data_IF_456427491082
#
_entry.id   IF_456427491082
#
_cell.length_a   1.000
_cell.length_b   1.000
_cell.length_c   1.000
_cell.angle_alpha   90.00
_cell.angle_beta   90.00
_cell.angle_gamma   90.00
#
_symmetry.space_group_name_H-M   'P 1'
#
loop_
_entity.id
_entity.type
_entity.pdbx_description
1 polymer ?
#
# COMPACT_ATOMS: atom_id res chain seq x y z
N UNK A 1 9.39 12.65 20.04
CA UNK A 1 9.86 11.47 18.89
C UNK A 1 10.83 11.67 19.37
N UNK A 2 11.50 10.39 18.98
CA UNK A 2 13.04 9.87 18.90
C UNK A 2 13.25 10.51 17.66
N UNK A 3 14.34 11.41 17.55
CA UNK A 3 15.08 12.51 16.61
C UNK A 3 16.08 11.65 15.38
N UNK A 4 16.46 10.13 16.23
CA UNK A 4 17.55 9.47 15.82
C UNK A 4 17.61 8.24 16.02
N UNK A 5 17.62 7.09 14.94
CA UNK A 5 17.61 5.89 15.16
C UNK A 5 18.16 5.62 16.34
N UNK A 6 17.58 4.30 17.10
CA UNK A 6 17.81 3.29 18.36
C UNK A 6 19.57 3.16 17.72
N UNK A 7 20.27 3.18 18.57
CA UNK A 7 21.90 2.73 18.63
C UNK A 7 21.89 1.53 18.26
N UNK A 8 21.16 0.32 18.76
CA UNK A 8 21.46 -0.91 18.23
C UNK A 8 20.80 -1.06 17.05
N UNK A 9 20.14 -0.75 16.52
CA UNK A 9 19.74 -0.37 14.77
C UNK A 9 20.63 0.72 13.86
N UNK A 10 21.78 0.00 14.17
CA UNK A 10 22.88 0.66 13.10
C UNK A 10 23.62 0.23 12.16
N UNK A 11 22.23 0.60 11.05
CA UNK A 11 22.05 -0.16 9.93
C UNK A 11 22.52 1.05 8.80
N UNK A 12 23.45 0.85 7.59
CA UNK A 12 24.19 1.86 6.44
C UNK A 12 22.34 2.09 5.78
N UNK A 13 22.39 3.39 5.42
CA UNK A 13 21.06 3.58 5.11
C UNK A 13 21.02 3.41 3.12
N UNK A 14 21.96 2.79 2.84
CA UNK A 14 21.81 2.49 1.20
C UNK A 14 21.71 0.96 1.61
N UNK A 15 22.19 0.12 2.68
CA UNK A 15 21.35 -0.99 2.96
C UNK A 15 20.10 -1.17 3.42
N UNK A 16 19.41 -0.06 3.99
CA UNK A 16 18.21 -0.35 4.14
C UNK A 16 17.50 -0.07 2.78
N UNK A 17 17.45 0.90 2.21
CA UNK A 17 17.03 1.68 0.53
C UNK A 17 17.26 0.04 -0.03
N UNK A 18 18.17 -0.83 -0.38
CA UNK A 18 18.36 -1.79 -1.09
C UNK A 18 16.99 -2.71 -0.60
N UNK A 19 17.44 -2.74 0.75
CA UNK A 19 16.46 -3.98 1.29
C UNK A 19 14.66 -3.75 0.97
N UNK A 20 14.72 -2.01 0.90
CA UNK A 20 13.20 -2.10 0.43
C UNK A 20 12.73 -2.23 -0.92
N UNK A 21 13.53 -1.96 -1.61
CA UNK A 21 13.59 -2.79 -3.25
C UNK A 21 13.58 -4.28 -3.05
N UNK A 22 14.20 -4.62 -2.97
CA UNK A 22 14.63 -6.06 -3.13
C UNK A 22 13.23 -6.44 -2.67
N UNK A 23 12.26 -6.24 -1.47
CA UNK A 23 10.93 -6.68 -1.03
C UNK A 23 9.83 -6.29 -1.47
N UNK A 24 9.84 -5.03 -2.14
CA UNK A 24 8.82 -4.63 -3.19
C UNK A 24 8.92 -5.21 -4.28
N UNK A 25 10.15 -6.02 -5.16
CA UNK A 25 10.14 -6.52 -5.77
C UNK A 25 9.86 -8.42 -5.76
N UNK A 26 9.59 -8.35 -4.66
CA UNK A 26 9.09 -9.38 -3.61
C UNK A 26 7.49 -9.39 -3.82
N UNK A 27 7.04 -8.35 -4.33
CA UNK A 27 5.73 -8.11 -4.21
C UNK A 27 4.83 -7.81 -3.14
N UNK A 28 5.89 -7.11 -2.29
CA UNK A 28 5.17 -7.34 -0.90
C UNK A 28 4.81 -5.31 -0.41
N UNK A 29 3.89 -5.09 -0.17
CA UNK A 29 3.54 -3.57 -0.24
C UNK A 29 4.22 -2.76 1.01
N UNK A 30 3.81 -1.17 0.68
CA UNK A 30 4.99 -0.35 1.29
C UNK A 30 4.80 -0.70 2.92
N UNK A 31 3.70 -0.82 3.17
CA UNK A 31 3.39 -1.36 4.66
C UNK A 31 3.44 -2.66 5.33
N UNK A 32 3.92 -3.78 4.59
CA UNK A 32 4.49 -5.18 4.68
C UNK A 32 5.69 -5.22 4.65
N UNK A 33 6.38 -4.22 3.93
CA UNK A 33 8.01 -3.80 3.68
C UNK A 33 8.17 -3.05 5.14
N UNK A 34 7.74 -2.11 5.57
CA UNK A 34 7.90 -1.47 6.68
C UNK A 34 7.62 -2.30 8.07
N UNK A 35 6.80 -3.20 7.90
CA UNK A 35 6.63 -4.45 9.08
C UNK A 35 8.18 -5.80 8.83
N UNK A 36 8.41 -6.24 7.82
CA UNK A 36 9.30 -7.03 7.46
C UNK A 36 10.52 -6.15 7.86
N UNK A 37 11.17 -4.65 7.98
CA UNK A 37 12.39 -4.56 8.14
C UNK A 37 12.15 -3.94 9.74
N UNK A 38 11.01 -3.84 10.37
CA UNK A 38 10.76 -3.79 11.76
C UNK A 38 11.41 -5.34 12.72
N UNK A 39 10.84 -6.34 11.89
CA UNK A 39 11.03 -7.59 12.46
C UNK A 39 12.09 -8.55 12.19
N UNK A 40 12.47 -8.06 10.61
CA UNK A 40 13.12 -9.24 10.01
C UNK A 40 14.68 -8.31 9.95
N UNK A 41 14.78 -6.93 9.39
CA UNK A 41 15.81 -5.99 9.45
C UNK A 41 16.28 -6.26 8.01
N UNK A 42 17.70 -5.61 7.93
CA UNK A 42 18.54 -5.61 7.42
C UNK A 42 19.92 -7.23 7.55
N UNK A 43 19.95 -8.03 7.14
CA UNK A 43 20.88 -9.18 7.50
C UNK A 43 20.44 -9.29 9.25
N UNK A 44 19.70 -9.15 9.52
CA UNK A 44 19.44 -9.74 10.67
C UNK A 44 19.08 -8.20 11.87
N UNK A 45 19.57 -7.39 11.28
CA UNK A 45 19.56 -5.85 12.48
C UNK A 45 18.48 -5.42 12.01
N UNK A 46 17.34 -5.31 13.01
CA UNK A 46 16.18 -4.54 12.71
C UNK A 46 15.98 -3.00 12.46
N UNK A 47 15.10 -2.76 12.03
CA UNK A 47 15.12 -1.57 11.45
C UNK A 47 13.58 -0.89 11.80
N UNK A 48 13.47 -0.29 13.27
CA UNK A 48 12.03 0.49 13.79
C UNK A 48 11.58 1.05 12.90
N UNK A 49 12.03 1.71 12.26
CA UNK A 49 11.37 3.55 11.42
C UNK A 49 12.38 3.59 10.22
N UNK A 50 11.73 3.08 9.20
CA UNK A 50 12.64 3.74 7.91
C UNK A 50 12.63 5.05 7.70
N UNK A 51 11.65 6.08 8.22
CA UNK A 51 12.03 7.26 8.02
C UNK A 51 13.33 8.19 9.30
N UNK A 52 13.28 6.97 9.82
CA UNK A 52 14.69 7.59 10.81
C UNK A 52 15.91 7.45 10.50
N UNK A 53 16.01 6.16 10.02
CA UNK A 53 16.85 5.74 9.05
C UNK A 53 17.59 6.03 8.28
N UNK A 54 16.76 6.57 7.29
CA UNK A 54 17.05 7.03 6.01
C UNK A 54 16.84 8.35 5.37
N UNK A 55 15.84 8.87 6.43
CA UNK A 55 15.58 10.45 6.11
C UNK A 55 14.45 10.69 5.20
N UNK A 56 14.09 9.24 4.36
CA UNK A 56 13.08 9.23 3.49
C UNK A 56 12.10 8.23 3.90
N UNK A 57 10.55 8.20 3.24
CA UNK A 57 9.09 7.16 3.38
C UNK A 57 9.34 6.07 2.70
N UNK A 58 9.12 4.72 3.18
CA UNK A 58 9.51 3.43 2.26
C UNK A 58 9.38 3.83 0.92
N UNK A 59 8.02 4.92 1.05
CA UNK A 59 7.04 4.89 -0.48
C UNK A 59 8.16 5.71 -1.42
N UNK A 60 9.11 6.82 -0.58
CA UNK A 60 9.94 7.86 -1.55
C UNK A 60 10.96 6.68 -1.89
N UNK A 61 11.26 5.94 -0.95
CA UNK A 61 12.62 5.28 -1.85
C UNK A 61 12.01 4.52 -2.50
N UNK A 62 10.72 3.85 -2.73
CA UNK A 62 10.03 3.37 -3.75
C UNK A 62 10.21 3.99 -5.18
N UNK A 63 9.70 5.34 -5.23
CA UNK A 63 9.60 6.17 -6.42
C UNK A 63 10.70 7.09 -6.75
N UNK A 64 11.78 6.95 -5.94
CA UNK A 64 13.49 7.12 -6.29
C UNK A 64 14.03 5.78 -7.17
N UNK A 65 13.48 4.68 -6.82
CA UNK A 65 13.99 3.74 -7.32
C UNK A 65 13.06 2.90 -8.82
N UNK A 66 12.03 3.11 -9.22
CA UNK A 66 11.15 3.19 -9.85
C UNK A 66 10.27 1.83 -9.77
N UNK A 67 10.41 1.65 -8.50
CA UNK A 67 9.69 0.39 -7.76
C UNK A 67 8.47 0.59 -6.95
N UNK A 68 7.48 1.59 -7.26
CA UNK A 68 6.47 2.22 -6.72
C UNK A 68 5.16 1.20 -7.38
N UNK A 69 4.15 1.16 -6.94
CA UNK A 69 2.85 0.47 -7.47
C UNK A 69 2.59 1.31 -7.88
N UNK A 70 1.80 0.95 -9.23
CA UNK A 70 0.94 1.49 -10.00
C UNK A 70 -0.34 2.07 -9.44
N UNK A 71 -1.03 1.54 -8.46
CA UNK A 71 -1.79 2.27 -7.85
C UNK A 71 -1.93 2.82 -6.16
N UNK A 72 -1.69 3.08 -5.64
CA UNK A 72 -2.09 3.42 -4.34
C UNK A 72 -2.34 2.46 -2.97
N UNK A 73 -1.71 1.94 -2.72
CA UNK A 73 -1.87 0.71 -1.40
C UNK A 73 -2.86 0.58 -1.05
N UNK A 74 -3.86 1.92 -0.17
CA UNK A 74 -4.68 2.08 0.06
C UNK A 74 -5.94 1.96 -0.68
N UNK A 75 -5.79 2.60 -2.07
CA UNK A 75 -6.77 2.21 -3.11
C UNK A 75 -6.94 0.91 -3.49
N UNK A 76 -5.70 0.68 -3.42
CA UNK A 76 -5.48 -1.02 -3.66
C UNK A 76 -6.53 -2.00 -3.06
N UNK A 77 -6.13 -1.61 -1.49
CA UNK A 77 -6.80 -2.54 -0.76
C UNK A 77 -8.31 -2.75 -0.67
N UNK A 78 -8.62 -1.37 -0.61
CA UNK A 78 -10.13 -0.70 -0.78
C UNK A 78 -10.97 -1.33 -2.34
N UNK A 79 -10.21 -1.86 -3.48
CA UNK A 79 -10.48 -2.09 -4.22
C UNK A 79 -10.95 -3.88 -4.50
N UNK A 80 -9.66 -4.35 -3.85
CA UNK A 80 -10.28 -5.90 -3.51
C UNK A 80 -11.16 -6.49 -2.43
N UNK A 81 -11.25 -5.60 -1.60
CA UNK A 81 -12.50 -5.66 -0.43
C UNK A 81 -13.67 -5.29 -1.38
N UNK A 82 -13.91 -4.44 -2.00
CA UNK A 82 -15.02 -3.58 -3.02
C UNK A 82 -15.44 -5.29 -3.71
N UNK A 83 -14.64 -5.98 -4.72
CA UNK A 83 -14.49 -7.42 -5.59
C UNK A 83 -15.29 -8.58 -4.67
N UNK A 84 -14.55 -8.62 -3.45
CA UNK A 84 -14.69 -9.73 -2.72
C UNK A 84 -16.30 -9.16 -2.14
N UNK A 85 -16.78 -8.48 -1.65
CA UNK A 85 -18.00 -7.63 -1.32
C UNK A 85 -19.07 -7.65 -2.41
N UNK A 86 -18.52 -7.30 -3.48
CA UNK A 86 -19.29 -7.60 -4.92
C UNK A 86 -19.86 -9.13 -5.15
N UNK A 87 -19.02 -9.60 -5.01
CA UNK A 87 -19.03 -11.15 -5.50
C UNK A 87 -20.16 -11.80 -4.34
N UNK A 88 -19.81 -11.62 -3.16
CA UNK A 88 -20.50 -12.13 -2.09
C UNK A 88 -22.27 -11.36 -2.07
N UNK A 89 -22.30 -10.30 -2.61
CA UNK A 89 -23.69 -9.84 -2.74
C UNK A 89 -24.57 -10.61 -4.04
N UNK A 90 -23.65 -10.76 -5.10
CA UNK A 90 -24.32 -11.66 -6.31
C UNK A 90 -25.09 -12.66 -5.94
N UNK A 91 -24.29 -13.61 -4.41
CA UNK A 91 -24.82 -14.85 -4.29
C UNK A 91 -25.78 -14.67 -3.13
N UNK A 92 -25.61 -13.61 -2.34
CA UNK A 92 -26.10 -13.06 -1.30
C UNK A 92 -27.00 -11.92 -1.36
N UNK A 93 -27.94 -11.65 -1.91
CA UNK A 93 -28.83 -10.23 -2.44
C UNK A 93 -29.46 -10.08 -1.15
N UNK A 94 -29.51 -10.62 -0.19
CA UNK A 94 -30.70 -10.29 1.06
C UNK A 94 -29.60 -9.96 2.12
N UNK A 95 -28.00 -9.99 1.56
CA UNK A 95 -27.36 -9.17 2.95
C UNK A 95 -27.83 -7.67 2.84
N UNK A 96 -28.45 -7.53 4.09
CA UNK A 96 -28.13 -6.06 3.94
C UNK A 96 -26.95 -5.44 4.49
N UNK A 97 -26.36 -6.30 5.33
CA UNK A 97 -25.24 -5.46 6.67
C UNK A 97 -24.16 -5.36 5.53
N UNK A 98 -23.58 -6.67 4.75
CA UNK A 98 -23.35 -6.46 3.39
C UNK A 98 -23.19 -5.68 2.41
N UNK A 99 -24.30 -4.97 1.87
CA UNK A 99 -24.84 -4.22 0.63
C UNK A 99 -24.41 -2.93 1.77
N UNK A 100 -24.41 -2.31 2.46
CA UNK A 100 -24.19 -1.12 3.05
C UNK A 100 -22.63 -1.04 3.19
N UNK A 101 -22.23 -2.43 3.78
CA UNK A 101 -20.53 -2.26 3.72
C UNK A 101 -20.03 -1.94 2.58
N UNK A 102 -20.67 -3.15 0.82
CA UNK A 102 -20.29 -2.69 -0.29
C UNK A 102 -20.26 -0.53 -0.70
N UNK A 103 -21.36 -0.39 -0.26
CA UNK A 103 -21.59 1.07 -0.61
C UNK A 103 -20.61 2.08 -0.01
N UNK A 104 -20.23 1.69 1.13
CA UNK A 104 -19.24 2.22 2.16
C UNK A 104 -18.19 2.34 1.33
N UNK A 105 -17.88 1.23 1.11
CA UNK A 105 -16.58 0.76 0.56
C UNK A 105 -16.44 1.54 -1.12
N UNK A 106 -16.97 1.52 -1.70
CA UNK A 106 -17.06 2.13 -3.55
C UNK A 106 -17.36 3.34 -2.92
N UNK A 107 -18.18 4.17 -1.97
CA UNK A 107 -18.08 5.57 -1.33
C UNK A 107 -16.80 6.01 -1.40
N UNK A 108 -15.76 5.25 -0.92
CA UNK A 108 -14.66 5.76 0.43
C UNK A 108 -13.28 5.22 -1.17
N UNK A 109 -14.03 4.35 -1.74
CA UNK A 109 -13.19 4.52 -3.33
C UNK A 109 -12.75 5.69 -4.34
N UNK A 110 -14.05 5.90 -4.45
CA UNK A 110 -14.48 7.36 -5.22
C UNK A 110 -14.05 8.61 -4.51
N UNK A 111 -14.18 8.46 -3.56
CA UNK A 111 -13.32 9.56 -2.46
C UNK A 111 -11.69 10.03 -2.51
N UNK A 112 -11.06 8.41 -2.88
CA UNK A 112 -9.40 8.16 -2.78
C UNK A 112 -9.27 8.52 -4.21
N UNK A 113 -9.85 8.43 -4.72
CA UNK A 113 -9.97 8.17 -6.77
C UNK A 113 -9.67 9.65 -6.92
N UNK A 114 -10.92 10.60 -6.08
CA UNK A 114 -10.85 12.03 -6.22
C UNK A 114 -9.43 12.71 -5.74
N UNK A 115 -8.63 11.91 -4.62
CA UNK A 115 -7.98 12.68 -3.81
C UNK A 115 -6.84 12.30 -5.00
N UNK A 116 -6.39 11.14 -5.42
CA UNK A 116 -5.02 10.95 -6.23
C UNK A 116 -5.21 11.23 -7.51
N UNK A 117 -6.38 11.42 -8.51
CA UNK A 117 -6.77 12.42 -9.42
C UNK A 117 -5.75 13.81 -9.70
N UNK A 118 -4.81 13.31 -10.82
CA UNK A 118 -4.04 14.07 -11.36
C UNK A 118 -2.57 14.19 -11.04
N UNK A 119 -2.40 12.99 -9.97
CA UNK A 119 -0.89 12.80 -9.24
C UNK A 119 -0.75 11.60 -9.44
N UNK A 120 -1.17 10.56 -8.52
CA UNK A 120 -0.93 9.51 -8.23
C UNK A 120 -1.79 8.45 -9.69
N UNK A 121 -2.55 9.14 -10.13
CA UNK A 121 -3.74 8.57 -10.88
C UNK A 121 -4.05 9.52 -11.79
N UNK A 122 -4.18 9.05 -13.08
CA UNK A 122 -4.53 9.56 -14.39
C UNK A 122 -6.21 10.51 -14.38
N UNK A 123 -6.03 11.98 -15.06
CA UNK A 123 -7.16 13.33 -14.71
C UNK A 123 -8.52 11.98 -15.28
N UNK A 124 -8.48 11.40 -16.04
CA UNK A 124 -10.01 10.65 -16.38
C UNK A 124 -10.15 9.62 -16.01
N UNK A 125 -9.19 8.80 -14.83
CA UNK A 125 -9.36 7.51 -14.17
C UNK A 125 -10.60 7.65 -13.33
N UNK A 126 -11.40 6.19 -13.63
CA UNK A 126 -12.98 6.43 -13.35
C UNK A 126 -13.25 4.75 -12.52
N UNK A 127 -13.50 4.67 -11.35
CA UNK A 127 -14.05 3.49 -10.45
C UNK A 127 -14.91 2.72 -10.91
N UNK A 128 -14.88 1.28 -11.93
CA UNK A 128 -15.68 1.04 -11.77
C UNK A 128 -15.23 -0.83 -11.43
N UNK A 129 -16.87 -1.17 -10.92
CA UNK A 129 -15.84 -3.17 -10.81
C UNK A 129 -14.89 -3.43 -11.56
N UNK A 130 -15.38 -3.63 -13.21
CA UNK A 130 -14.67 -4.22 -13.89
C UNK A 130 -13.22 -3.19 -14.09
N UNK A 131 -12.97 -2.33 -14.05
CA UNK A 131 -12.15 -2.21 -14.08
C UNK A 131 -10.68 -2.31 -12.66
N UNK A 132 -11.76 -2.41 -11.37
CA UNK A 132 -11.26 -2.93 -10.29
C UNK A 132 -10.51 -4.40 -10.30
N UNK A 133 -11.51 -5.28 -11.13
CA UNK A 133 -11.21 -6.10 -11.48
C UNK A 133 -9.65 -6.74 -12.28
N UNK A 134 -9.73 -5.61 -13.60
CA UNK A 134 -8.53 -5.66 -14.47
C UNK A 134 -7.20 -5.53 -13.41
N UNK A 135 -7.29 -4.40 -12.44
CA UNK A 135 -5.75 -3.83 -11.95
C UNK A 135 -5.51 -4.68 -10.67
N UNK A 136 -6.40 -5.61 -10.49
CA UNK A 136 -6.54 -6.63 -9.68
C UNK A 136 -5.66 -7.96 -9.82
N UNK A 137 -5.54 -8.37 -11.03
CA UNK A 137 -5.26 -9.03 -12.33
C UNK A 137 -3.66 -9.29 -12.27
#
# INVERSE_FOLDING_TARGET
>A
MADDPPEWSDVDEDAVEERVVELAEQGHSPSEIGVKLRDEGVQGTPVPDVSLATGKKVTEILEDNDADPEIPEDLRNLMERAVRLREHMNDNPGDAQNKRALQNTESKIRRLVDYYRGDKLEEDFTYSYDVAVSLLE
#
